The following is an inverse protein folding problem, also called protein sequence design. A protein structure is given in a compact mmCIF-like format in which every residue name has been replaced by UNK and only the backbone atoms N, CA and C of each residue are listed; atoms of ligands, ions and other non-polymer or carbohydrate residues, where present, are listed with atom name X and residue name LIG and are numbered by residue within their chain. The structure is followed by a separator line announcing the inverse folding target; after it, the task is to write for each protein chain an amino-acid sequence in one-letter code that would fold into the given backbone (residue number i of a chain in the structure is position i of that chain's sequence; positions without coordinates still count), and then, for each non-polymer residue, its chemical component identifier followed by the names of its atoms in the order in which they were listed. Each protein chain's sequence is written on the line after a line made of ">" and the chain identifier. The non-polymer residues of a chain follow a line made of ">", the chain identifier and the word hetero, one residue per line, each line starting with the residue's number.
data_IF_816958398189
#
_entry.id   IF_816958398189
#
_cell.length_a   1.000
_cell.length_b   1.000
_cell.length_c   1.000
_cell.angle_alpha   90.00
_cell.angle_beta   90.00
_cell.angle_gamma   90.00
#
_symmetry.space_group_name_H-M   'P 1'
#
loop_
_entity.id
_entity.type
_entity.pdbx_description
1 polymer ?
#
# COMPACT_ATOMS: atom_id res chain seq x y z
N UNK A 1 9.99 1.73 11.60
CA UNK A 1 9.81 1.18 10.01
C UNK A 1 10.69 -0.36 9.83
N UNK A 2 11.99 0.32 10.12
CA UNK A 2 12.74 -1.07 10.09
C UNK A 2 12.59 -2.20 10.71
N UNK A 3 12.25 -2.11 12.13
CA UNK A 3 12.54 -3.24 12.83
C UNK A 3 11.27 -4.31 12.36
N UNK A 4 10.11 -3.11 11.74
CA UNK A 4 8.81 -4.05 11.27
C UNK A 4 9.15 -4.70 10.20
N UNK A 5 9.66 -4.45 9.07
CA UNK A 5 10.15 -4.92 8.23
C UNK A 5 10.71 -6.24 8.31
N UNK A 6 12.05 -6.25 8.77
CA UNK A 6 13.01 -7.27 9.20
C UNK A 6 12.75 -7.93 9.96
N UNK A 7 11.66 -8.20 10.97
CA UNK A 7 10.63 -9.39 11.48
C UNK A 7 9.71 -9.92 11.66
N UNK A 8 9.66 -10.95 10.88
CA UNK A 8 8.42 -11.24 10.25
C UNK A 8 7.37 -11.36 11.34
N UNK A 9 7.61 -11.90 12.68
CA UNK A 9 6.22 -12.38 13.86
C UNK A 9 6.26 -10.84 14.19
N UNK A 10 6.63 -9.56 14.15
CA UNK A 10 5.69 -8.42 14.01
C UNK A 10 4.75 -7.74 12.77
N UNK A 11 3.50 -7.41 13.50
CA UNK A 11 2.75 -6.26 12.83
C UNK A 11 3.02 -5.15 13.68
N UNK A 12 2.50 -4.09 12.72
CA UNK A 12 2.49 -2.76 13.14
C UNK A 12 1.48 -1.70 12.54
N UNK A 13 1.50 -0.41 12.78
CA UNK A 13 0.88 0.49 12.34
C UNK A 13 1.82 1.61 12.12
N UNK A 14 2.06 1.95 11.08
CA UNK A 14 2.95 3.47 10.78
C UNK A 14 2.31 4.66 10.23
N UNK A 15 2.18 5.64 10.80
CA UNK A 15 0.94 7.15 10.33
C UNK A 15 2.49 8.07 9.99
N UNK A 16 2.02 8.35 8.61
CA UNK A 16 3.02 9.15 8.06
C UNK A 16 1.83 10.59 7.33
N UNK A 17 2.62 11.21 7.09
CA UNK A 17 2.32 12.85 5.88
C UNK A 17 2.93 12.67 4.77
N UNK A 18 2.36 13.07 3.75
CA UNK A 18 3.07 13.38 2.46
C UNK A 18 2.45 14.54 2.28
N UNK A 19 2.78 15.74 2.01
CA UNK A 19 3.00 16.89 1.45
C UNK A 19 3.20 17.02 -0.43
N UNK A 20 2.43 17.86 -0.68
CA UNK A 20 3.07 17.65 -2.55
C UNK A 20 3.14 19.65 -2.87
N UNK A 21 4.35 19.49 -3.07
CA UNK A 21 4.30 20.91 -3.90
C UNK A 21 3.78 21.17 -5.24
N UNK A 22 3.40 19.67 -5.66
CA UNK A 22 3.73 19.67 -7.37
C UNK A 22 2.97 18.52 -7.77
N UNK A 23 2.43 18.53 -8.61
CA UNK A 23 1.31 17.46 -9.77
C UNK A 23 2.35 16.33 -9.98
N UNK A 24 2.03 15.38 -10.37
CA UNK A 24 2.95 14.28 -10.45
C UNK A 24 3.51 14.03 -11.84
N UNK A 25 2.77 14.35 -12.81
CA UNK A 25 3.78 15.31 -14.03
C UNK A 25 4.42 16.15 -14.15
N UNK A 26 5.25 16.98 -12.98
CA UNK A 26 6.19 17.99 -12.64
C UNK A 26 7.17 17.50 -11.72
N UNK A 27 7.00 15.47 -11.10
CA UNK A 27 7.91 15.10 -10.64
C UNK A 27 8.73 14.47 -11.50
N UNK A 28 10.37 14.54 -10.66
CA UNK A 28 11.13 13.62 -11.50
C UNK A 28 10.83 12.12 -10.27
N UNK A 29 10.28 11.23 -11.31
CA UNK A 29 9.86 10.18 -10.52
C UNK A 29 11.41 9.33 -11.10
N UNK A 30 11.77 8.49 -9.76
CA UNK A 30 12.17 7.11 -10.04
C UNK A 30 12.59 6.37 -11.06
N UNK A 31 13.23 5.61 -11.53
CA UNK A 31 13.45 4.64 -12.51
C UNK A 31 12.39 3.10 -12.32
N UNK A 32 12.03 3.02 -10.80
CA UNK A 32 11.03 2.17 -10.19
C UNK A 32 9.87 3.20 -10.47
N UNK A 33 9.43 4.43 -10.30
CA UNK A 33 8.62 4.82 -10.35
C UNK A 33 7.94 5.05 -11.72
N UNK A 34 8.74 5.14 -12.41
CA UNK A 34 8.55 5.62 -13.97
C UNK A 34 7.89 4.06 -14.53
N UNK A 35 8.84 3.16 -13.98
CA UNK A 35 8.54 1.76 -14.11
C UNK A 35 6.63 1.45 -14.38
N UNK A 36 6.36 1.69 -12.76
CA UNK A 36 5.30 1.57 -12.76
C UNK A 36 4.09 2.25 -13.13
N UNK A 37 4.38 3.49 -13.77
CA UNK A 37 3.49 4.49 -14.65
C UNK A 37 4.06 3.94 -15.70
N UNK A 38 4.57 3.19 -16.36
CA UNK A 38 4.67 2.54 -17.95
C UNK A 38 4.02 1.15 -18.47
N UNK A 39 4.61 0.46 -17.03
CA UNK A 39 4.20 -0.62 -17.94
C UNK A 39 2.66 -1.05 -17.29
N UNK A 40 1.79 -1.98 -18.27
CA UNK A 40 0.66 -2.36 -17.86
C UNK A 40 0.20 -3.12 -16.46
N UNK A 41 -1.09 -2.35 -15.83
CA UNK A 41 -0.91 -3.04 -14.44
C UNK A 41 -2.22 -3.96 -14.99
N UNK A 42 -2.64 -4.76 -13.88
CA UNK A 42 -3.99 -5.97 -14.33
C UNK A 42 -5.78 -5.07 -14.56
N UNK A 43 -5.34 -3.61 -14.82
CA UNK A 43 -6.41 -3.28 -14.94
C UNK A 43 -6.71 -2.00 -13.76
N UNK A 44 -7.48 -0.97 -14.43
CA UNK A 44 -7.48 0.04 -12.59
C UNK A 44 -7.16 1.32 -12.75
N UNK A 45 -7.69 2.22 -11.83
CA UNK A 45 -7.63 3.74 -11.88
C UNK A 45 -6.39 3.90 -10.66
N UNK A 46 -5.90 3.27 -10.01
CA UNK A 46 -4.89 3.72 -9.30
C UNK A 46 -3.22 3.52 -9.01
N UNK A 47 -3.14 4.11 -10.34
CA UNK A 47 -1.52 3.90 -11.18
C UNK A 47 -0.50 4.94 -10.47
N UNK A 48 -1.47 6.40 -10.40
CA UNK A 48 -0.82 7.80 -9.36
C UNK A 48 -0.59 7.14 -8.08
N UNK A 49 -1.81 6.43 -7.22
CA UNK A 49 -1.09 6.11 -5.91
C UNK A 49 -0.23 4.89 -5.59
N UNK A 50 -0.09 3.92 -6.26
CA UNK A 50 0.98 3.28 -6.48
C UNK A 50 2.22 3.71 -6.79
N UNK A 51 2.43 4.25 -7.49
CA UNK A 51 3.61 4.70 -8.31
C UNK A 51 3.95 5.87 -7.05
N UNK A 52 2.86 7.08 -6.45
CA UNK A 52 3.61 7.42 -5.15
C UNK A 52 3.61 6.70 -3.83
N UNK A 53 3.09 5.60 -3.80
CA UNK A 53 3.32 5.03 -2.92
C UNK A 53 4.65 4.34 -3.14
N UNK A 54 5.26 3.85 -4.48
CA UNK A 54 6.73 3.09 -4.44
C UNK A 54 7.68 4.61 -3.99
N UNK A 55 7.32 5.92 -4.68
CA UNK A 55 7.97 6.76 -4.70
C UNK A 55 8.45 7.48 -3.21
N UNK A 56 7.39 7.01 -1.85
CA UNK A 56 7.32 7.06 -0.71
C UNK A 56 8.39 6.40 0.10
N UNK A 57 8.17 5.13 -0.28
CA UNK A 57 8.99 4.04 0.67
C UNK A 57 10.63 4.04 -0.42
N UNK A 58 10.75 4.60 -1.25
CA UNK A 58 12.46 4.46 -1.86
C UNK A 58 12.64 5.68 -1.22
N UNK A 59 12.19 6.83 -1.16
CA UNK A 59 13.20 8.18 -0.80
C UNK A 59 13.05 8.16 0.87
N UNK A 60 11.92 7.25 1.35
CA UNK A 60 12.19 7.12 2.93
C UNK A 60 13.24 5.99 3.91
N UNK A 61 12.96 4.53 2.86
CA UNK A 61 13.54 3.55 3.26
C UNK A 61 14.36 3.61 2.22
N UNK A 62 14.47 3.53 0.65
CA UNK A 62 15.30 2.97 -0.05
C UNK A 62 15.54 1.84 -0.83
N UNK A 63 13.60 1.74 -0.79
CA UNK A 63 13.13 0.61 -1.17
C UNK A 63 12.95 0.19 -2.86
N UNK A 64 13.51 -0.88 -3.33
CA UNK A 64 13.83 -0.83 -4.52
C UNK A 64 12.95 -1.76 -5.46
N UNK A 65 12.75 -1.61 -6.42
CA UNK A 65 10.66 -2.13 -7.38
C UNK A 65 11.96 -3.08 -8.07
N UNK A 66 11.23 -4.87 -7.68
CA UNK A 66 11.81 -5.80 -7.89
C UNK A 66 10.52 -5.89 -9.17
N UNK A 67 9.19 -6.75 -8.58
CA UNK A 67 8.17 -6.61 -9.80
C UNK A 67 7.02 -5.84 -9.78
N UNK A 68 6.27 -5.53 -10.67
CA UNK A 68 5.34 -4.72 -10.61
C UNK A 68 3.80 -6.21 -10.62
N UNK A 69 2.82 -5.49 -10.71
CA UNK A 69 1.47 -6.53 -10.49
C UNK A 69 1.54 -7.86 -11.21
N UNK A 70 1.65 -7.49 -12.43
CA UNK A 70 1.39 -8.65 -13.62
C UNK A 70 2.98 -9.05 -13.55
N UNK A 71 3.92 -8.68 -12.94
CA UNK A 71 5.51 -9.77 -13.08
C UNK A 71 5.05 -10.61 -11.88
N UNK A 72 4.17 -10.43 -10.91
CA UNK A 72 4.12 -11.67 -9.74
C UNK A 72 3.71 -12.85 -10.50
N UNK A 73 4.19 -14.00 -10.01
CA UNK A 73 3.14 -15.21 -10.50
C UNK A 73 2.43 -15.71 -9.60
N UNK A 74 1.16 -16.20 -9.37
CA UNK A 74 0.29 -16.95 -8.52
C UNK A 74 -0.25 -18.00 -8.97
N UNK A 75 -0.80 -19.62 -8.51
CA UNK A 75 -1.40 -19.88 -8.45
C UNK A 75 -2.83 -20.68 -7.33
N UNK A 76 -3.50 -20.97 -7.34
CA UNK A 76 -4.55 -20.99 -8.74
C UNK A 76 -4.47 -19.31 -9.68
N UNK A 77 -5.08 -19.34 -10.59
CA UNK A 77 -5.32 -17.92 -11.11
C UNK A 77 -6.72 -17.57 -10.80
N UNK A 78 -6.96 -15.89 -10.50
CA UNK A 78 -7.62 -15.43 -10.82
C UNK A 78 -8.06 -14.89 -8.79
N UNK A 79 -7.18 -14.78 -7.76
CA UNK A 79 -6.85 -14.50 -6.65
C UNK A 79 -6.57 -12.65 -6.44
N UNK A 80 -6.29 -12.60 -5.49
CA UNK A 80 -5.96 -10.88 -5.15
C UNK A 80 -4.18 -11.46 -5.40
N UNK A 81 -3.90 -10.42 -5.73
CA UNK A 81 -2.86 -9.48 -6.37
C UNK A 81 -2.10 -8.59 -5.50
N UNK A 82 -0.67 -8.29 -5.60
CA UNK A 82 -0.07 -7.36 -4.67
C UNK A 82 -0.17 -6.54 -5.87
N UNK A 83 -0.04 -5.12 -5.39
CA UNK A 83 0.52 -4.04 -6.48
C UNK A 83 2.14 -4.07 -7.13
N UNK A 84 2.92 -4.30 -6.32
CA UNK A 84 3.97 -4.22 -6.64
C UNK A 84 5.16 -4.85 -5.41
N UNK A 85 6.00 -5.51 -5.37
CA UNK A 85 7.21 -5.78 -4.87
C UNK A 85 8.45 -4.94 -4.72
N UNK A 86 9.06 -4.94 -3.89
CA UNK A 86 9.97 -4.36 -3.52
C UNK A 86 11.52 -4.75 -2.52
N UNK A 87 12.58 -4.22 -2.83
CA UNK A 87 13.12 -4.86 -1.66
C UNK A 87 13.72 -3.94 -0.91
N UNK A 88 13.56 -4.16 0.39
CA UNK A 88 13.70 -2.98 1.49
C UNK A 88 14.60 -3.81 2.36
N UNK A 89 15.67 -2.97 3.19
CA UNK A 89 16.07 -3.64 4.52
C UNK A 89 16.52 -5.10 4.31
N UNK A 90 17.42 -5.00 3.48
CA UNK A 90 17.39 -6.55 2.37
C UNK A 90 16.47 -7.73 2.37
N UNK A 91 14.94 -6.93 2.56
CA UNK A 91 14.19 -8.18 2.53
C UNK A 91 13.06 -7.66 1.93
N UNK A 92 12.99 -8.45 0.80
CA UNK A 92 11.61 -8.56 -0.02
C UNK A 92 10.33 -9.00 0.45
N UNK A 93 10.12 -7.76 -0.08
CA UNK A 93 8.63 -6.84 0.49
C UNK A 93 7.37 -7.14 -0.66
N UNK A 94 6.32 -7.41 -0.32
CA UNK A 94 4.83 -6.93 -1.30
C UNK A 94 4.30 -6.25 -0.74
N UNK A 95 3.67 -5.03 -1.47
CA UNK A 95 3.45 -4.05 -1.10
C UNK A 95 1.88 -4.05 -2.10
N UNK A 96 0.88 -4.13 -0.83
CA UNK A 96 -0.81 -3.32 -1.26
C UNK A 96 -0.70 -2.12 -1.56
N UNK A 97 -1.72 -1.34 -2.20
CA UNK A 97 -2.06 0.10 -2.01
C UNK A 97 -3.63 -0.03 -2.23
N UNK A 98 -3.97 0.72 -1.20
CA UNK A 98 -5.13 1.50 -1.61
C UNK A 98 -5.54 3.22 -0.83
N UNK A 99 -6.99 3.41 -0.84
CA UNK A 99 -7.10 4.67 -1.03
C UNK A 99 -8.69 4.82 -0.12
N UNK A 100 -8.45 5.30 1.12
CA UNK A 100 -9.33 5.94 2.17
C UNK A 100 -9.94 6.70 1.79
N UNK A 101 -10.88 6.84 0.92
CA UNK A 101 -12.09 8.03 0.86
C UNK A 101 -13.37 7.72 0.62
N UNK A 102 -14.05 8.31 0.81
CA UNK A 102 -15.81 7.74 0.74
C UNK A 102 -16.22 9.30 -0.34
N UNK A 103 -17.22 8.66 -0.95
CA UNK A 103 -17.44 9.85 -2.29
C UNK A 103 -19.13 10.88 -2.03
N UNK A 104 -19.73 10.04 -0.61
CA UNK A 104 -20.77 10.60 -0.26
C UNK A 104 -20.65 10.80 1.73
N UNK A 105 -20.83 11.42 2.28
CA UNK A 105 -21.01 11.42 3.47
C UNK A 105 -19.33 10.94 4.43
N UNK A 106 -19.46 10.90 5.59
CA UNK A 106 -18.75 11.19 6.45
C UNK A 106 -17.53 9.24 6.38
N UNK A 107 -16.88 9.80 6.91
CA UNK A 107 -15.97 8.07 6.74
C UNK A 107 -16.23 7.58 8.05
N UNK A 108 -16.78 6.65 8.14
CA UNK A 108 -17.36 5.75 9.22
C UNK A 108 -16.07 5.16 9.92
N UNK A 109 -15.99 4.53 11.12
CA UNK A 109 -15.28 3.15 11.75
C UNK A 109 -15.12 2.24 11.15
N UNK A 110 -16.62 2.40 10.53
CA UNK A 110 -17.34 1.07 9.88
C UNK A 110 -16.32 0.84 8.33
N UNK A 111 -16.44 1.75 7.73
CA UNK A 111 -16.05 2.45 6.47
C UNK A 111 -14.39 1.84 6.56
N UNK A 112 -13.26 2.27 8.00
CA UNK A 112 -12.64 2.09 8.00
C UNK A 112 -12.15 0.44 8.07
N UNK A 113 -12.91 -0.32 9.31
CA UNK A 113 -12.92 -1.67 9.12
C UNK A 113 -13.25 -2.36 8.18
N UNK A 114 -14.29 -2.32 7.66
CA UNK A 114 -14.60 -2.91 6.26
C UNK A 114 -13.44 -2.68 5.49
N UNK A 115 -12.99 -1.81 4.94
CA UNK A 115 -11.46 -1.42 4.08
C UNK A 115 -10.20 -2.35 4.34
N UNK A 116 -9.79 -1.94 6.28
CA UNK A 116 -8.61 -2.67 5.99
C UNK A 116 -8.61 -4.60 6.33
N UNK A 117 -10.10 -4.89 6.61
CA UNK A 117 -10.48 -6.35 6.87
C UNK A 117 -10.41 -6.57 5.53
N UNK A 118 -11.03 -6.12 4.66
CA UNK A 118 -10.96 -7.02 2.75
C UNK A 118 -9.81 -6.76 2.23
N UNK A 119 -8.90 -5.80 2.75
CA UNK A 119 -7.86 -5.63 2.07
C UNK A 119 -6.41 -6.82 2.60
N UNK A 120 -6.38 -6.72 4.32
CA UNK A 120 -5.37 -7.37 5.37
C UNK A 120 -6.00 -9.14 4.32
N UNK A 121 -6.85 -9.32 4.47
CA UNK A 121 -7.41 -10.82 3.77
C UNK A 121 -7.29 -10.87 2.28
N UNK A 122 -7.14 -10.13 1.70
CA UNK A 122 -6.78 -10.18 0.33
C UNK A 122 -5.17 -10.48 0.29
N UNK A 123 -4.34 -9.45 1.23
CA UNK A 123 -3.20 -10.12 1.53
C UNK A 123 -2.55 -11.41 1.97
N UNK A 124 -3.63 -11.88 2.69
CA UNK A 124 -3.36 -13.37 2.81
C UNK A 124 -3.34 -13.81 1.85
N UNK A 125 -4.75 -14.10 1.10
CA UNK A 125 -4.53 -14.88 0.06
C UNK A 125 -3.83 -14.92 -1.16
N UNK A 126 -3.26 -13.36 -1.52
CA UNK A 126 -1.88 -12.69 -2.45
C UNK A 126 -0.46 -13.82 -1.74
N UNK A 127 -0.36 -13.50 -0.58
CA UNK A 127 0.95 -14.46 -0.06
C UNK A 127 0.69 -15.86 -0.63
N UNK A 128 -0.57 -16.82 -0.40
CA UNK A 128 -0.74 -17.72 -0.18
C UNK A 128 -0.24 -18.43 -1.34
N UNK A 129 -1.05 -16.96 -2.86
CA UNK A 129 -1.07 -18.08 -4.19
C UNK A 129 -0.39 -17.46 -4.93
N UNK A 130 0.89 -16.47 -4.12
CA UNK A 130 2.15 -16.22 -4.87
C UNK A 130 2.95 -17.73 -5.02
N UNK A 131 3.90 -18.21 -6.48
CA UNK A 131 4.56 -18.93 -6.29
C UNK A 131 6.18 -18.71 -6.12
N UNK A 132 6.15 -16.74 -5.43
CA UNK A 132 7.32 -16.49 -4.81
C UNK A 132 6.92 -16.43 -3.37
N UNK A 133 8.59 -16.22 -2.73
CA UNK A 133 8.54 -16.04 -1.33
C UNK A 133 8.69 -14.45 -1.18
N UNK A 134 8.02 -13.86 -0.22
CA UNK A 134 8.43 -12.72 0.70
C UNK A 134 8.20 -12.73 2.03
N UNK A 135 9.25 -11.75 2.75
CA UNK A 135 9.71 -12.11 3.82
C UNK A 135 8.73 -11.31 4.68
N UNK A 136 8.02 -10.19 4.12
CA UNK A 136 7.14 -9.22 4.74
C UNK A 136 5.97 -8.44 3.75
N UNK A 137 4.70 -8.62 3.96
CA UNK A 137 3.71 -7.65 3.67
C UNK A 137 3.51 -6.08 4.28
N UNK A 138 2.85 -4.69 3.12
CA UNK A 138 3.14 -3.74 3.31
C UNK A 138 1.43 -3.71 2.56
N UNK A 139 0.90 -2.53 3.26
CA UNK A 139 -0.64 -2.73 3.41
C UNK A 139 -0.04 -0.89 3.15
N UNK A 140 -0.12 -0.07 2.36
CA UNK A 140 -0.08 1.15 2.07
C UNK A 140 -1.17 2.35 2.02
N UNK A 141 -1.90 2.37 2.69
CA UNK A 141 -3.40 3.45 2.81
C UNK A 141 -3.03 5.07 3.11
N UNK A 142 -3.30 5.68 1.58
CA UNK A 142 -3.57 6.73 1.16
C UNK A 142 -4.44 7.31 2.00
N UNK A 143 -4.61 8.24 3.18
CA UNK A 143 -6.03 8.94 3.46
C UNK A 143 -6.48 10.47 3.26
N UNK A 144 -7.51 10.71 3.31
CA UNK A 144 -8.05 12.49 2.71
C UNK A 144 -7.11 13.10 3.91
N UNK A 145 -7.21 12.50 4.97
CA UNK A 145 -7.40 13.80 6.01
C UNK A 145 -7.32 13.04 7.68
N UNK A 146 -6.39 13.77 8.60
CA UNK A 146 -6.01 13.78 9.92
C UNK A 146 -7.19 12.64 10.34
N UNK A 147 -8.88 13.41 10.25
CA UNK A 147 -9.91 12.24 10.92
C UNK A 147 -10.18 10.90 10.47
N UNK A 148 -9.75 11.03 8.82
CA UNK A 148 -9.73 9.76 8.20
C UNK A 148 -8.15 8.82 9.02
N UNK A 149 -7.52 9.21 8.97
CA UNK A 149 -6.04 8.67 9.27
C UNK A 149 -6.82 7.93 10.78
N UNK A 150 -7.26 9.07 11.81
CA UNK A 150 -7.26 8.27 13.30
C UNK A 150 -8.32 7.26 13.29
N UNK A 151 -9.38 7.24 12.75
CA UNK A 151 -10.63 6.41 12.33
C UNK A 151 -9.98 4.96 11.72
N UNK A 152 -8.72 5.10 10.64
CA UNK A 152 -8.34 4.15 10.06
C UNK A 152 -7.67 3.11 11.25
N UNK A 153 -6.64 3.79 11.96
CA UNK A 153 -5.85 3.65 13.39
C UNK A 153 -6.79 2.83 14.20
N UNK A 154 -7.74 3.58 14.58
CA UNK A 154 -8.71 3.08 15.71
C UNK A 154 -9.29 1.58 14.58
N UNK A 155 -9.42 1.67 13.09
CA UNK A 155 -10.47 0.28 13.03
C UNK A 155 -8.80 -0.14 13.29
N UNK A 156 -7.85 -0.62 12.40
CA UNK A 156 -6.62 -1.58 12.90
C UNK A 156 -6.96 -2.05 14.44
N UNK A 157 -6.66 -1.32 15.62
CA UNK A 157 -6.54 -1.54 16.73
C UNK A 157 -8.10 -3.05 17.07
N UNK A 158 -8.80 -2.58 16.19
CA UNK A 158 -10.12 -3.91 16.08
C UNK A 158 -9.39 -4.81 15.35
N UNK A 159 -9.08 -5.33 14.66
CA UNK A 159 -8.65 -6.63 13.56
C UNK A 159 -7.63 -7.55 14.62
N UNK A 160 -7.90 -8.67 14.53
CA UNK A 160 -7.47 -9.49 15.19
C UNK A 160 -5.90 -9.86 14.48
N UNK A 161 -5.17 -10.52 15.54
CA UNK A 161 -3.87 -10.79 15.70
C UNK A 161 -3.43 -11.39 14.54
N UNK A 162 -4.43 -12.15 13.70
CA UNK A 162 -4.05 -13.88 12.74
C UNK A 162 -3.76 -12.70 11.19
N UNK A 163 -5.07 -11.65 11.39
CA UNK A 163 -5.56 -11.02 10.53
C UNK A 163 -4.35 -10.27 9.87
N UNK A 164 -3.60 -9.32 11.16
CA UNK A 164 -2.61 -8.26 11.14
C UNK A 164 -1.52 -9.18 10.79
N UNK A 165 -0.82 -10.32 10.61
CA UNK A 165 0.11 -11.03 11.17
C UNK A 165 1.25 -10.86 9.77
N UNK A 166 2.60 -10.45 10.02
CA UNK A 166 2.86 -10.38 8.76
C UNK A 166 3.20 -9.52 7.98
N UNK A 167 1.95 -8.26 8.68
CA UNK A 167 1.65 -7.20 7.45
C UNK A 167 1.97 -6.19 8.48
N UNK A 168 2.48 -4.60 7.91
CA UNK A 168 3.27 -3.29 8.90
C UNK A 168 1.77 -2.81 7.42
N UNK A 169 0.96 -1.88 8.38
CA UNK A 169 -0.02 -1.50 7.87
C UNK A 169 0.75 0.44 8.18
N UNK A 170 0.81 0.85 6.68
CA UNK A 170 1.41 2.39 6.53
C UNK A 170 -0.12 3.08 6.49
N UNK A 171 -0.02 4.54 7.13
CA UNK A 171 -1.58 5.26 6.43
C UNK A 171 -0.80 6.46 6.73
N UNK A 172 -0.95 6.96 5.34
CA UNK A 172 -0.06 8.18 5.13
C UNK A 172 -1.30 9.26 4.67
N UNK A 173 -1.35 10.59 5.18
CA UNK A 173 -2.17 11.48 5.06
C UNK A 173 -1.86 12.40 3.92
N UNK A 174 -2.52 12.57 3.04
CA UNK A 174 -2.09 13.43 1.74
C UNK A 174 -2.19 14.63 1.70
N UNK A 175 -1.85 15.30 1.91
CA UNK A 175 -2.00 16.89 1.79
C UNK A 175 -1.57 17.75 0.78
N UNK A 176 -2.43 18.69 -0.12
CA UNK A 176 -2.32 19.09 -1.16
C UNK A 176 -1.91 18.28 -2.67
N UNK A 177 -2.36 16.75 -2.35
CA UNK A 177 -2.22 15.74 -3.70
C UNK A 177 -3.84 14.82 -4.34
N UNK A 178 -4.58 15.90 -3.90
CA UNK A 178 -6.05 15.43 -4.19
C UNK A 178 -5.82 14.10 -5.82
N UNK A 179 -5.06 14.28 -6.73
CA UNK A 179 -5.11 13.71 -8.02
C UNK A 179 -4.27 12.27 -7.22
N UNK A 180 -4.11 11.92 -6.28
CA UNK A 180 -3.40 10.25 -5.67
C UNK A 180 -5.16 9.65 -5.58
N UNK A 181 -6.38 10.76 -5.37
CA UNK A 181 -7.61 10.31 -4.60
C UNK A 181 -8.53 9.97 -6.22
N UNK A 182 -8.03 10.60 -7.23
CA UNK A 182 -8.74 11.20 -8.20
C UNK A 182 -8.51 9.65 -9.48
N UNK A 183 -9.53 9.55 -9.85
CA UNK A 183 -9.45 8.72 -11.64
C UNK A 183 -8.88 9.51 -12.25
N UNK A 184 -7.64 9.46 -12.85
CA UNK A 184 -7.14 10.61 -13.81
C UNK A 184 -8.25 11.17 -15.04
#
# INVERSE_FOLDING_TARGET
>A
MPVLVSNPSLSGVVVTKFFSSRDLKKMRLTVGGYRLLTVPNAGGSSVISEVLSFELLHKCFSAQLKKTEMEVSYFPLGGSITDYTCEMFHSTVAVSVTRAMKFRGDYSLEDAQRLITKKLKGIIQSTRNSLEKWSKQILHIWSTSHHVTSTLVQAYDTIDPETKANTVVIITTAENADYIFNNG
#
